data_IF_107872405439
#
_entry.id   IF_107872405439
#
_cell.length_a   1.000
_cell.length_b   1.000
_cell.length_c   1.000
_cell.angle_alpha   90.00
_cell.angle_beta   90.00
_cell.angle_gamma   90.00
#
_symmetry.space_group_name_H-M   'P 1'
#
loop_
_entity.id
_entity.type
_entity.pdbx_description
1 polymer ?
#
# COMPACT_ATOMS: atom_id res chain seq x y z
N UNK A 1 -53.60 -27.37 5.46
CA UNK A 1 -55.20 -26.77 4.96
C UNK A 1 -55.49 -25.83 5.98
N UNK A 2 -56.38 -24.79 5.95
CA UNK A 2 -56.71 -23.77 6.38
C UNK A 2 -58.10 -24.58 6.77
N UNK A 3 -58.75 -25.13 7.76
CA UNK A 3 -60.09 -25.12 8.08
C UNK A 3 -61.03 -24.77 7.75
N UNK A 4 -61.97 -24.88 6.78
CA UNK A 4 -62.87 -24.11 6.46
C UNK A 4 -63.90 -24.18 8.09
N UNK A 5 -63.86 -22.80 8.65
CA UNK A 5 -64.58 -22.66 9.39
C UNK A 5 -66.02 -22.33 9.06
N UNK A 6 -66.88 -22.76 9.12
CA UNK A 6 -68.22 -22.92 8.29
C UNK A 6 -69.13 -22.18 8.90
N UNK A 7 -68.53 -20.89 7.76
CA UNK A 7 -69.48 -20.00 7.76
C UNK A 7 -70.71 -19.74 8.41
N UNK A 8 -70.69 -19.07 9.79
CA UNK A 8 -72.30 -19.53 10.36
C UNK A 8 -73.32 -18.78 9.80
N UNK A 9 -72.95 -17.54 9.36
CA UNK A 9 -74.22 -16.94 8.15
C UNK A 9 -75.14 -18.11 6.93
N UNK A 10 -74.10 -19.05 7.05
CA UNK A 10 -74.85 -20.23 5.89
C UNK A 10 -75.40 -21.11 6.74
N UNK A 11 -75.62 -21.14 8.04
CA UNK A 11 -76.34 -22.08 9.06
C UNK A 11 -77.64 -21.25 9.44
N UNK A 12 -78.14 -20.92 8.68
CA UNK A 12 -79.59 -19.98 9.00
C UNK A 12 -80.55 -20.64 9.93
N UNK A 13 -81.39 -20.30 10.50
CA UNK A 13 -82.31 -20.85 11.73
C UNK A 13 -82.93 -21.41 11.57
N UNK A 14 -83.84 -22.76 11.93
CA UNK A 14 -84.63 -23.52 11.64
C UNK A 14 -85.93 -23.02 11.72
N UNK A 15 -86.32 -22.55 10.99
CA UNK A 15 -88.52 -22.25 11.61
C UNK A 15 -88.87 -23.42 12.10
N UNK A 16 -89.74 -23.58 13.00
CA UNK A 16 -90.85 -24.56 13.50
C UNK A 16 -92.06 -23.91 13.64
N UNK A 17 -92.71 -24.46 13.56
CA UNK A 17 -94.53 -24.11 12.55
C UNK A 17 -95.05 -22.68 13.84
N UNK A 18 -94.34 -22.42 14.66
CA UNK A 18 -94.95 -21.11 15.85
C UNK A 18 -93.42 -20.14 15.99
N UNK A 19 -92.61 -20.21 15.72
CA UNK A 19 -91.77 -19.55 14.93
C UNK A 19 -89.87 -20.43 15.18
N UNK A 20 -89.04 -19.46 15.57
CA UNK A 20 -87.67 -19.82 15.63
C UNK A 20 -87.44 -20.76 17.00
N UNK A 21 -86.82 -21.97 16.62
CA UNK A 21 -86.22 -22.93 17.66
C UNK A 21 -84.89 -21.68 18.47
N UNK A 22 -85.41 -21.80 19.85
CA UNK A 22 -84.68 -21.13 21.03
C UNK A 22 -83.12 -21.90 21.15
N UNK A 23 -83.06 -22.93 20.81
CA UNK A 23 -81.48 -23.93 20.63
C UNK A 23 -80.65 -23.56 19.71
N UNK A 24 -81.80 -23.65 18.59
CA UNK A 24 -80.31 -22.97 17.34
C UNK A 24 -80.44 -21.30 17.34
N UNK A 25 -81.75 -20.76 17.98
CA UNK A 25 -80.80 -19.31 18.44
C UNK A 25 -79.59 -19.09 19.14
N UNK A 26 -79.48 -19.90 20.26
CA UNK A 26 -78.30 -20.07 21.31
C UNK A 26 -76.96 -20.81 21.08
N UNK A 27 -77.39 -21.91 20.05
CA UNK A 27 -76.14 -21.75 19.08
C UNK A 27 -75.45 -21.64 18.16
N UNK A 28 -76.37 -20.22 17.13
CA UNK A 28 -75.57 -19.36 16.56
C UNK A 28 -75.01 -18.42 17.23
N UNK A 29 -75.49 -17.71 18.13
CA UNK A 29 -75.36 -16.89 19.20
C UNK A 29 -73.58 -17.02 20.23
N UNK A 30 -74.14 -18.08 20.50
CA UNK A 30 -72.58 -18.85 20.92
C UNK A 30 -71.69 -19.17 19.31
N UNK A 31 -72.05 -19.75 18.47
CA UNK A 31 -70.93 -20.00 17.61
C UNK A 31 -70.31 -18.86 17.01
N UNK A 32 -71.50 -17.51 16.96
CA UNK A 32 -71.30 -16.32 16.30
C UNK A 32 -69.88 -15.93 17.08
N UNK A 33 -70.13 -15.84 18.91
CA UNK A 33 -69.00 -15.13 19.56
C UNK A 33 -67.77 -16.13 19.30
N UNK A 34 -67.94 -17.61 19.55
CA UNK A 34 -66.96 -18.18 18.90
C UNK A 34 -65.63 -17.77 17.52
N UNK A 35 -66.79 -17.41 16.40
CA UNK A 35 -66.09 -16.98 15.44
C UNK A 35 -65.36 -15.57 15.45
N UNK A 36 -66.34 -14.66 16.23
CA UNK A 36 -65.35 -13.71 16.58
C UNK A 36 -64.31 -13.26 17.48
N UNK A 37 -64.27 -14.15 18.56
CA UNK A 37 -63.16 -14.55 19.26
C UNK A 37 -61.96 -15.40 18.06
N UNK A 38 -62.20 -16.33 17.30
CA UNK A 38 -61.52 -16.85 16.41
C UNK A 38 -60.67 -15.53 15.32
N UNK A 39 -61.21 -14.63 14.77
CA UNK A 39 -60.66 -13.37 14.15
C UNK A 39 -60.30 -12.44 15.22
N UNK A 40 -60.65 -12.07 16.29
CA UNK A 40 -59.78 -11.52 16.94
C UNK A 40 -58.52 -11.87 17.65
N UNK A 41 -58.24 -13.39 17.62
CA UNK A 41 -57.51 -13.92 17.66
C UNK A 41 -55.99 -13.95 16.57
N UNK A 42 -56.65 -14.13 15.29
CA UNK A 42 -56.08 -13.86 14.01
C UNK A 42 -55.36 -12.58 13.65
N UNK A 43 -56.39 -11.56 13.94
CA UNK A 43 -55.99 -10.16 13.63
C UNK A 43 -54.46 -9.99 14.91
N UNK A 44 -54.71 -10.12 15.72
CA UNK A 44 -53.64 -10.29 16.69
C UNK A 44 -52.38 -10.96 16.18
N UNK A 45 -52.21 -12.02 15.62
CA UNK A 45 -51.71 -12.55 15.04
C UNK A 45 -51.02 -11.84 13.95
N UNK A 46 -51.89 -11.67 13.68
CA UNK A 46 -50.78 -10.67 11.84
C UNK A 46 -50.80 -9.40 12.79
N UNK A 47 -51.15 -8.55 13.62
CA UNK A 47 -50.66 -7.56 14.09
C UNK A 47 -49.30 -7.85 14.63
N UNK A 48 -49.15 -9.01 15.57
CA UNK A 48 -47.33 -9.60 16.08
C UNK A 48 -46.82 -9.61 14.60
N UNK A 49 -46.99 -10.43 13.74
CA UNK A 49 -46.21 -10.42 12.51
C UNK A 49 -45.61 -9.51 12.07
N UNK A 50 -46.68 -8.53 11.66
CA UNK A 50 -46.45 -7.29 11.12
C UNK A 50 -45.25 -6.45 11.79
N UNK A 51 -45.35 -6.19 13.14
CA UNK A 51 -44.48 -5.59 14.02
C UNK A 51 -43.21 -6.41 14.39
N UNK A 52 -43.18 -7.29 14.14
CA UNK A 52 -41.79 -7.98 13.75
C UNK A 52 -41.08 -7.63 12.90
N UNK A 53 -41.87 -8.03 11.66
CA UNK A 53 -41.03 -7.92 10.55
C UNK A 53 -40.59 -6.03 10.38
N UNK A 54 -41.40 -5.43 11.19
CA UNK A 54 -41.14 -3.49 10.99
C UNK A 54 -39.71 -3.80 12.06
N UNK A 55 -39.90 -4.59 12.90
CA UNK A 55 -38.30 -4.19 14.17
C UNK A 55 -37.48 -4.97 13.37
N UNK A 56 -37.81 -6.27 12.47
CA UNK A 56 -36.35 -6.57 11.36
C UNK A 56 -35.92 -5.64 10.62
N UNK A 57 -37.26 -4.86 9.81
CA UNK A 57 -36.50 -4.09 9.02
C UNK A 57 -35.89 -2.64 9.71
N UNK A 58 -36.38 -2.02 10.97
CA UNK A 58 -36.07 -0.99 11.24
C UNK A 58 -34.27 -0.96 11.73
N UNK A 59 -34.06 -2.59 12.01
CA UNK A 59 -32.81 -3.32 12.80
C UNK A 59 -31.69 -2.96 11.31
N UNK A 60 -32.40 -3.74 10.33
CA UNK A 60 -31.38 -3.92 8.70
C UNK A 60 -31.41 -2.81 8.57
N UNK A 61 -32.13 -1.32 8.43
CA UNK A 61 -31.73 -0.17 8.22
C UNK A 61 -31.06 0.62 8.90
N UNK A 62 -31.14 0.37 10.45
CA UNK A 62 -29.93 0.97 11.16
C UNK A 62 -28.11 0.81 10.71
N UNK A 63 -28.32 -1.37 10.91
CA UNK A 63 -27.13 -1.41 10.25
C UNK A 63 -26.41 -1.22 9.04
N UNK A 64 -27.27 -0.93 7.73
CA UNK A 64 -27.17 -0.49 6.64
C UNK A 64 -26.88 0.72 6.55
N UNK A 65 -27.58 2.15 7.60
CA UNK A 65 -26.93 3.57 8.02
C UNK A 65 -25.42 3.40 8.51
N UNK A 66 -25.10 2.66 9.31
CA UNK A 66 -23.87 2.17 10.01
C UNK A 66 -22.44 1.76 8.74
N UNK A 67 -23.05 0.95 7.56
CA UNK A 67 -22.23 0.49 6.92
C UNK A 67 -21.99 1.64 6.02
N UNK A 68 -23.34 2.41 5.61
CA UNK A 68 -22.91 3.63 4.90
C UNK A 68 -21.97 4.72 5.57
N UNK A 69 -22.26 5.24 6.50
CA UNK A 69 -21.82 6.27 7.29
C UNK A 69 -19.98 5.47 7.37
N UNK A 70 -19.79 3.99 7.66
CA UNK A 70 -18.17 3.48 7.84
C UNK A 70 -17.64 3.94 6.72
N UNK A 71 -18.18 3.36 4.92
CA UNK A 71 -18.03 3.26 3.67
C UNK A 71 -17.76 4.92 3.30
N UNK A 72 -18.78 5.76 4.07
CA UNK A 72 -18.12 7.09 3.48
C UNK A 72 -17.05 7.82 4.47
N UNK A 73 -17.05 6.99 5.70
CA UNK A 73 -15.41 7.81 6.21
C UNK A 73 -14.15 7.04 5.49
N UNK A 74 -14.57 5.78 5.33
CA UNK A 74 -13.39 4.67 4.46
C UNK A 74 -13.04 6.03 3.10
N UNK A 75 -14.11 6.55 2.70
CA UNK A 75 -13.83 7.02 1.04
C UNK A 75 -13.47 8.57 1.46
N UNK A 76 -13.58 9.30 2.43
CA UNK A 76 -12.95 10.47 2.85
C UNK A 76 -11.42 10.00 2.91
N UNK A 77 -10.82 9.04 3.98
CA UNK A 77 -9.46 8.79 4.86
C UNK A 77 -9.02 8.42 3.06
N UNK A 78 -9.38 7.81 2.21
CA UNK A 78 -8.87 7.27 0.86
C UNK A 78 -8.33 8.25 -0.15
N UNK A 79 -9.30 9.22 -0.06
CA UNK A 79 -9.05 10.95 -1.11
C UNK A 79 -7.98 11.53 -0.51
N UNK A 80 -7.65 11.69 1.21
CA UNK A 80 -6.81 12.13 1.80
C UNK A 80 -5.18 11.24 1.70
N UNK A 81 -5.57 10.02 1.77
CA UNK A 81 -4.28 9.52 1.31
C UNK A 81 -4.05 9.53 -0.25
N UNK A 82 -4.54 9.96 -0.92
CA UNK A 82 -4.81 9.91 -2.62
C UNK A 82 -4.32 11.62 -3.02
N UNK A 83 -4.41 12.36 -1.83
CA UNK A 83 -3.91 13.61 -2.17
C UNK A 83 -2.62 13.66 -1.57
N UNK A 84 -2.16 13.03 -0.27
CA UNK A 84 -0.81 13.15 0.15
C UNK A 84 -0.23 12.38 -1.12
N UNK A 85 -0.30 11.44 -1.58
CA UNK A 85 0.25 10.17 -2.51
C UNK A 85 0.66 11.86 -3.58
N UNK A 86 -0.02 12.20 -4.05
CA UNK A 86 -0.04 13.06 -5.30
C UNK A 86 0.42 14.46 -4.86
N UNK A 87 1.06 15.07 -3.92
CA UNK A 87 2.00 16.21 -3.47
C UNK A 87 2.81 15.33 -3.26
N UNK A 88 3.10 14.42 -2.73
CA UNK A 88 4.32 13.79 -2.72
C UNK A 88 5.35 13.45 -4.10
N UNK A 89 4.90 13.16 -5.29
CA UNK A 89 4.66 12.79 -6.25
C UNK A 89 4.83 14.05 -7.52
N UNK A 90 4.11 15.56 -6.64
CA UNK A 90 4.81 16.43 -7.21
C UNK A 90 6.21 17.33 -6.91
N UNK A 91 6.29 16.66 -5.73
CA UNK A 91 7.77 17.49 -4.98
C UNK A 91 9.05 16.21 -5.53
N UNK A 92 8.21 15.20 -5.76
CA UNK A 92 9.33 14.38 -6.64
C UNK A 92 9.45 14.76 -7.75
N UNK A 93 8.39 15.14 -8.83
CA UNK A 93 8.57 15.34 -9.85
C UNK A 93 9.44 17.29 -9.99
N UNK A 94 9.09 18.14 -9.57
CA UNK A 94 9.99 19.19 -9.03
C UNK A 94 11.46 18.89 -8.57
N UNK A 95 11.79 17.69 -8.06
CA UNK A 95 12.85 17.31 -7.98
C UNK A 95 13.66 16.78 -8.62
N UNK A 96 12.90 15.91 -9.79
CA UNK A 96 13.49 15.70 -11.09
C UNK A 96 13.76 16.53 -11.86
N UNK A 97 13.06 17.54 -12.42
CA UNK A 97 13.05 18.97 -13.25
C UNK A 97 14.55 19.57 -12.75
N UNK A 98 14.63 19.73 -11.51
CA UNK A 98 15.51 20.53 -10.69
C UNK A 98 17.12 19.68 -11.43
N UNK A 99 16.77 18.10 -11.04
CA UNK A 99 18.37 17.56 -11.39
C UNK A 99 18.69 17.49 -13.01
N UNK A 100 17.26 17.56 -13.88
CA UNK A 100 17.81 17.99 -15.48
C UNK A 100 18.17 18.93 -15.53
N UNK A 101 17.97 20.07 -14.77
CA UNK A 101 18.15 20.82 -15.43
C UNK A 101 19.79 21.33 -14.73
N UNK A 102 19.89 20.50 -13.73
CA UNK A 102 21.70 21.07 -13.25
C UNK A 102 22.60 19.60 -14.23
N UNK A 103 21.68 18.88 -14.42
CA UNK A 103 22.18 18.57 -15.45
C UNK A 103 22.79 18.46 -16.79
N UNK A 104 21.87 19.33 -17.65
CA UNK A 104 22.14 20.19 -18.49
C UNK A 104 22.89 21.17 -18.76
N UNK A 105 22.77 22.02 -17.36
CA UNK A 105 23.88 23.04 -16.83
C UNK A 105 25.50 22.35 -16.75
N UNK A 106 25.44 21.30 -16.39
CA UNK A 106 26.55 20.74 -16.19
C UNK A 106 27.18 20.16 -17.89
N UNK A 107 26.18 19.59 -18.21
CA UNK A 107 27.13 19.42 -19.65
C UNK A 107 26.95 20.89 -20.50
N UNK A 108 26.67 21.43 -20.46
CA UNK A 108 26.69 22.89 -21.01
C UNK A 108 28.31 23.32 -20.80
N UNK A 109 28.50 23.34 -19.26
CA UNK A 109 29.44 23.69 -18.55
C UNK A 109 30.75 22.97 -18.94
N UNK A 110 30.78 21.55 -19.12
CA UNK A 110 31.54 20.67 -19.47
C UNK A 110 31.55 21.10 -21.18
N UNK A 111 31.15 20.82 -22.05
CA UNK A 111 31.08 21.55 -23.50
C UNK A 111 32.14 22.61 -23.28
N UNK A 112 31.61 23.85 -22.77
CA UNK A 112 32.45 24.85 -22.91
C UNK A 112 33.98 24.57 -22.14
N UNK A 113 34.12 24.11 -21.82
CA UNK A 113 35.11 23.72 -20.84
C UNK A 113 36.05 23.05 -21.76
N UNK A 114 36.05 22.10 -22.32
CA UNK A 114 36.64 21.43 -23.54
C UNK A 114 37.06 22.30 -24.82
N UNK A 115 35.89 22.55 -25.00
CA UNK A 115 36.01 24.39 -25.95
C UNK A 115 37.11 25.20 -25.83
N UNK A 116 37.16 25.77 -24.33
CA UNK A 116 38.43 26.69 -23.89
C UNK A 116 39.45 25.86 -23.89
N UNK A 117 39.53 24.62 -23.58
CA UNK A 117 40.71 23.96 -23.35
C UNK A 117 41.59 23.55 -25.14
N UNK A 118 40.92 23.22 -25.75
CA UNK A 118 41.38 23.26 -27.59
C UNK A 118 41.74 24.54 -27.50
N UNK A 119 40.80 25.64 -27.35
CA UNK A 119 41.79 27.09 -27.62
C UNK A 119 42.77 27.66 -26.92
N UNK A 120 42.86 27.14 -25.86
CA UNK A 120 44.37 27.41 -25.13
C UNK A 120 45.18 26.29 -25.45
N UNK A 121 44.81 25.23 -25.87
CA UNK A 121 45.97 24.49 -27.25
C UNK A 121 47.11 25.38 -27.72
N UNK A 122 45.34 25.45 -29.03
CA UNK A 122 45.96 26.23 -29.84
C UNK A 122 46.62 27.67 -30.07
N UNK A 123 46.44 28.06 -28.67
CA UNK A 123 47.26 29.13 -28.20
C UNK A 123 49.23 29.22 -27.60
N UNK A 124 48.76 27.54 -26.84
CA UNK A 124 50.01 27.43 -27.06
C UNK A 124 50.71 26.56 -27.92
N UNK A 125 50.00 26.51 -29.06
CA UNK A 125 50.79 25.68 -30.06
C UNK A 125 51.52 26.83 -31.09
N UNK A 126 51.07 27.74 -31.24
CA UNK A 126 50.84 29.23 -31.92
C UNK A 126 51.82 29.96 -31.39
N UNK A 127 52.04 30.06 -30.05
CA UNK A 127 53.20 30.50 -29.29
C UNK A 127 54.70 29.85 -28.44
N UNK A 128 54.53 28.82 -28.87
CA UNK A 128 55.87 27.64 -29.23
C UNK A 128 55.89 27.92 -30.52
N UNK A 129 55.18 27.77 -31.62
CA UNK A 129 55.99 28.45 -33.15
C UNK A 129 56.60 29.67 -33.50
N UNK A 130 56.27 30.68 -32.40
CA UNK A 130 56.67 31.94 -32.47
C UNK A 130 58.21 32.02 -31.45
N UNK A 131 58.02 31.39 -30.32
CA UNK A 131 59.31 30.78 -29.39
C UNK A 131 60.22 30.13 -30.20
N UNK A 132 60.34 29.10 -31.36
CA UNK A 132 61.29 28.51 -32.49
C UNK A 132 61.42 29.39 -33.41
N UNK A 133 60.41 30.29 -34.43
CA UNK A 133 60.46 31.24 -35.29
C UNK A 133 61.85 32.46 -34.82
N UNK A 134 61.61 33.11 -33.31
CA UNK A 134 62.77 33.75 -32.57
C UNK A 134 63.36 33.39 -32.52
N UNK A 135 63.93 32.06 -32.02
CA UNK A 135 64.88 31.63 -32.07
C UNK A 135 65.54 30.95 -33.26
N UNK A 136 65.16 30.67 -34.59
CA UNK A 136 65.74 30.62 -35.51
C UNK A 136 66.35 31.89 -36.29
N UNK A 137 65.50 33.17 -36.15
CA UNK A 137 66.38 34.52 -36.60
C UNK A 137 66.74 35.06 -35.33
N UNK A 138 66.96 34.13 -34.44
CA UNK A 138 68.68 34.83 -33.27
C UNK A 138 69.57 33.82 -33.68
N UNK A 139 69.43 32.46 -33.54
CA UNK A 139 70.34 31.78 -34.70
C UNK A 139 70.90 32.49 -36.30
N UNK A 140 70.40 33.24 -37.17
CA UNK A 140 70.44 33.72 -38.04
C UNK A 140 71.31 34.98 -38.32
N UNK A 141 70.73 35.96 -37.03
CA UNK A 141 71.28 36.82 -36.84
C UNK A 141 72.60 36.80 -35.91
N UNK A 142 73.17 35.59 -34.72
CA UNK A 142 74.02 35.28 -34.91
C UNK A 142 74.99 34.79 -35.85
N UNK A 143 74.71 34.09 -37.09
CA UNK A 143 75.74 33.76 -37.92
C UNK A 143 75.66 34.49 -39.33
N UNK A 144 74.83 35.73 -39.40
CA UNK A 144 75.32 37.22 -40.31
C UNK A 144 76.52 38.10 -39.89
N UNK A 145 76.41 38.02 -38.34
CA UNK A 145 77.78 38.71 -37.75
C UNK A 145 77.52 40.15 -38.11
N UNK A 146 76.12 41.01 -37.21
CA UNK A 146 76.25 42.22 -37.14
C UNK A 146 76.52 42.66 -35.29
N UNK A 147 77.24 42.84 -35.02
CA UNK A 147 77.64 43.26 -33.47
C UNK A 147 76.97 44.63 -33.15
N UNK A 148 75.77 44.32 -33.04
CA UNK A 148 75.42 45.26 -32.18
C UNK A 148 74.74 44.43 -30.70
N UNK A 149 75.93 44.56 -29.79
CA UNK A 149 75.53 44.02 -28.51
C UNK A 149 74.55 44.58 -28.01
N UNK A 150 73.13 44.07 -27.25
CA UNK A 150 72.25 44.57 -26.66
C UNK A 150 73.07 45.06 -25.35
N UNK A 151 73.14 46.34 -24.69
CA UNK A 151 73.45 47.31 -23.17
C UNK A 151 73.50 45.95 -22.58
N UNK A 152 74.18 45.20 -21.36
CA UNK A 152 74.11 44.25 -21.08
C UNK A 152 73.61 44.55 -19.67
N UNK A 153 73.21 45.93 -19.51
CA UNK A 153 71.70 45.91 -18.33
C UNK A 153 70.50 45.71 -18.86
N UNK A 154 69.78 46.12 -19.86
CA UNK A 154 68.87 45.68 -20.49
C UNK A 154 68.53 44.19 -20.81
N UNK A 155 69.52 43.58 -20.88
CA UNK A 155 69.28 41.68 -20.65
C UNK A 155 69.59 41.51 -19.29
N UNK A 156 69.68 42.22 -18.46
CA UNK A 156 69.65 41.93 -16.86
C UNK A 156 68.60 42.34 -16.55
N UNK A 157 68.18 43.16 -16.70
CA UNK A 157 66.68 43.98 -16.11
C UNK A 157 65.47 42.52 -16.97
N UNK A 158 65.76 42.40 -18.12
CA UNK A 158 64.97 41.16 -19.08
C UNK A 158 65.01 40.16 -18.24
N UNK A 159 66.32 39.61 -17.94
CA UNK A 159 66.18 38.38 -17.27
C UNK A 159 65.49 38.25 -15.81
N UNK A 160 65.46 39.06 -14.80
CA UNK A 160 65.09 39.45 -13.85
C UNK A 160 63.32 39.62 -13.71
N UNK A 161 62.75 40.01 -14.70
CA UNK A 161 61.46 40.29 -15.14
C UNK A 161 60.65 39.20 -15.29
N UNK A 162 61.87 38.34 -16.18
CA UNK A 162 61.57 36.89 -16.68
C UNK A 162 61.17 35.84 -15.62
N UNK A 163 62.47 36.00 -14.71
CA UNK A 163 62.33 35.27 -13.55
C UNK A 163 60.70 35.68 -12.71
N UNK A 164 60.39 36.94 -12.18
CA UNK A 164 59.44 37.18 -11.54
C UNK A 164 58.37 36.74 -12.47
N UNK A 165 58.08 36.83 -13.82
CA UNK A 165 57.04 36.20 -14.48
C UNK A 165 56.52 34.56 -14.36
N UNK A 166 58.32 33.86 -14.48
CA UNK A 166 57.99 32.67 -13.93
C UNK A 166 57.40 32.34 -12.30
N UNK A 167 58.04 32.94 -11.67
CA UNK A 167 57.46 32.81 -10.25
C UNK A 167 55.99 32.78 -9.67
N UNK A 168 55.67 34.06 -10.30
CA UNK A 168 54.30 34.32 -10.48
C UNK A 168 53.27 33.37 -11.22
N UNK A 169 53.68 32.92 -12.40
CA UNK A 169 52.84 31.82 -13.13
C UNK A 169 52.90 30.58 -12.66
N UNK A 170 54.21 30.26 -11.41
CA UNK A 170 54.46 28.87 -10.63
C UNK A 170 53.26 29.24 -9.43
N UNK A 171 53.51 30.29 -9.06
CA UNK A 171 52.14 30.52 -8.27
C UNK A 171 50.75 30.51 -7.82
N UNK A 172 50.85 31.20 -9.55
CA UNK A 172 49.18 31.11 -10.18
C UNK A 172 48.78 29.22 -10.64
N UNK A 173 49.81 28.47 -11.01
CA UNK A 173 49.51 27.35 -11.07
C UNK A 173 49.00 26.59 -10.07
N UNK A 174 50.06 26.27 -8.77
CA UNK A 174 49.93 26.05 -7.47
C UNK A 174 48.65 26.69 -6.73
N UNK A 175 47.89 27.71 -6.81
CA UNK A 175 46.87 27.54 -6.36
C UNK A 175 45.45 27.06 -7.25
N UNK A 176 46.02 27.00 -8.48
CA UNK A 176 44.80 26.80 -9.50
C UNK A 176 44.62 24.90 -9.07
N UNK A 177 45.89 24.59 -8.94
CA UNK A 177 45.66 23.15 -8.58
C UNK A 177 45.07 22.71 -6.93
N UNK A 178 45.36 23.17 -6.21
CA UNK A 178 45.03 23.42 -4.89
C UNK A 178 43.60 23.67 -4.88
N UNK A 179 42.69 24.80 -5.65
CA UNK A 179 41.40 24.96 -5.68
C UNK A 179 40.55 23.51 -6.68
N UNK A 180 41.37 23.24 -7.79
CA UNK A 180 40.46 21.78 -8.22
C UNK A 180 41.24 20.65 -6.95
N UNK A 181 42.03 20.78 -6.05
CA UNK A 181 41.92 19.55 -5.71
C UNK A 181 40.89 19.77 -4.36
N UNK A 182 40.36 21.25 -3.58
CA UNK A 182 39.75 21.02 -3.24
C UNK A 182 38.30 21.22 -3.56
N UNK A 183 37.79 21.37 -4.88
CA UNK A 183 36.73 21.18 -5.70
C UNK A 183 36.51 19.34 -5.52
N UNK A 184 37.57 18.51 -5.62
CA UNK A 184 37.50 17.79 -6.37
C UNK A 184 37.48 16.84 -4.17
N UNK A 185 38.04 17.35 -3.20
CA UNK A 185 37.74 16.65 -2.39
C UNK A 185 36.42 16.84 -1.47
N UNK A 186 35.69 18.16 -2.07
CA UNK A 186 34.02 18.74 -1.71
C UNK A 186 33.39 17.76 -2.52
N UNK A 187 33.62 17.32 -3.80
CA UNK A 187 32.63 16.40 -4.52
C UNK A 187 32.75 15.10 -3.99
N UNK A 188 33.56 14.47 -3.54
CA UNK A 188 34.24 13.24 -3.04
C UNK A 188 33.59 13.33 -1.75
N UNK A 189 33.70 14.08 -0.64
CA UNK A 189 32.91 14.40 0.58
C UNK A 189 31.35 14.68 0.41
N UNK A 190 30.57 15.25 -0.49
CA UNK A 190 29.25 15.07 -1.05
C UNK A 190 29.09 13.72 -1.42
N UNK A 191 29.68 13.32 -2.49
CA UNK A 191 28.92 11.91 -2.96
C UNK A 191 29.74 10.40 -1.69
N UNK A 192 29.99 10.84 -1.06
CA UNK A 192 30.36 9.88 0.76
C UNK A 192 29.29 9.95 1.51
N UNK A 193 29.02 11.02 1.39
CA UNK A 193 27.68 11.51 2.31
C UNK A 193 26.70 11.15 1.67
N UNK A 194 26.11 11.48 0.33
CA UNK A 194 24.90 10.67 -0.10
C UNK A 194 24.82 9.40 -0.55
N UNK A 195 25.93 8.46 -0.46
CA UNK A 195 26.07 6.89 -0.33
C UNK A 195 26.11 6.69 0.97
N UNK A 196 26.19 7.22 1.99
CA UNK A 196 25.65 6.66 3.64
C UNK A 196 24.36 6.98 3.47
N UNK A 197 23.84 8.10 3.08
CA UNK A 197 22.61 8.55 2.96
C UNK A 197 21.77 7.48 2.24
N UNK A 198 22.09 7.03 1.25
CA UNK A 198 21.67 6.24 0.58
C UNK A 198 21.49 4.38 1.07
N UNK A 199 23.12 3.94 1.67
CA UNK A 199 22.98 3.01 2.67
C UNK A 199 22.05 2.80 3.81
N UNK A 200 22.31 4.06 4.22
CA UNK A 200 20.87 4.04 5.53
C UNK A 200 19.31 3.98 5.21
N UNK A 201 19.59 4.29 4.03
CA UNK A 201 17.67 4.09 3.34
C UNK A 201 17.45 2.73 3.47
N UNK A 202 18.67 2.33 2.44
CA UNK A 202 18.17 1.04 2.38
C UNK A 202 18.33 -0.13 3.33
N UNK A 203 19.23 0.08 4.51
CA UNK A 203 19.45 -0.82 5.71
C UNK A 203 17.44 -0.11 6.62
N UNK A 204 17.23 1.25 6.09
CA UNK A 204 15.72 0.78 7.00
C UNK A 204 14.24 0.14 5.86
N UNK A 205 14.85 0.31 5.31
CA UNK A 205 13.84 -0.73 4.05
C UNK A 205 13.73 -1.84 4.27
N UNK A 206 15.06 -2.99 4.72
CA UNK A 206 15.30 -3.65 4.57
C UNK A 206 14.65 -4.58 6.32
N UNK A 207 14.92 -3.70 7.14
CA UNK A 207 14.34 -3.70 8.50
C UNK A 207 12.84 -3.49 8.44
N UNK A 208 12.25 -3.03 7.31
CA UNK A 208 10.76 -2.92 7.44
C UNK A 208 10.33 -4.14 6.55
N UNK A 209 11.02 -4.48 5.52
CA UNK A 209 10.55 -5.78 4.63
C UNK A 209 10.82 -6.99 5.77
N UNK A 210 11.35 -7.13 6.52
CA UNK A 210 11.45 -8.03 7.35
C UNK A 210 10.50 -8.37 8.64
N UNK A 211 10.13 -7.23 8.78
CA UNK A 211 9.16 -6.87 9.64
C UNK A 211 7.72 -7.46 8.98
N UNK A 212 7.70 -6.76 7.71
CA UNK A 212 6.67 -7.33 6.87
C UNK A 212 6.91 -8.91 6.35
N UNK A 213 7.66 -9.73 6.54
CA UNK A 213 7.73 -10.95 6.37
C UNK A 213 7.61 -11.81 7.61
N UNK A 214 7.98 -10.93 8.48
CA UNK A 214 7.64 -11.84 10.11
C UNK A 214 6.24 -11.53 10.48
N UNK A 215 4.96 -10.09 9.71
CA UNK A 215 4.04 -10.61 9.87
C UNK A 215 3.43 -11.61 9.00
N UNK A 216 4.01 -11.68 7.81
CA UNK A 216 3.31 -12.77 6.76
C UNK A 216 2.98 -14.05 7.38
N UNK A 217 4.50 -14.21 8.00
CA UNK A 217 4.57 -15.68 8.47
C UNK A 217 3.59 -15.64 10.00
N UNK A 218 3.26 -14.52 10.42
CA UNK A 218 2.60 -14.91 11.98
C UNK A 218 0.91 -15.13 11.48
N UNK A 219 0.96 -14.50 10.10
CA UNK A 219 -0.53 -14.62 9.62
C UNK A 219 -0.89 -16.06 9.57
N UNK A 220 -0.29 -16.00 8.51
CA UNK A 220 0.11 -17.76 7.71
C UNK A 220 -0.46 -18.66 8.87
N UNK A 221 0.33 -18.71 10.52
CA UNK A 221 0.17 -19.79 10.88
C UNK A 221 -1.47 -19.33 11.76
N UNK A 222 -1.59 -18.30 11.88
CA UNK A 222 -3.39 -18.00 12.89
C UNK A 222 -4.25 -18.39 11.52
N UNK A 223 -3.78 -18.64 10.38
CA UNK A 223 -4.88 -19.09 9.42
C UNK A 223 -4.77 -20.26 9.11
N UNK A 224 -3.35 -20.93 9.42
CA UNK A 224 -3.83 -22.62 9.99
C UNK A 224 -3.97 -22.82 10.60
N UNK A 225 -4.35 -22.18 11.58
CA UNK A 225 -4.71 -22.76 13.27
C UNK A 225 -6.39 -22.04 13.32
N UNK A 226 -6.87 -21.15 12.68
CA UNK A 226 -8.18 -21.28 12.46
C UNK A 226 -8.87 -21.71 11.70
N UNK A 227 -8.27 -22.70 10.41
CA UNK A 227 -8.58 -23.68 9.20
C UNK A 227 -8.96 -24.74 10.41
N UNK A 228 -7.48 -25.20 11.15
CA UNK A 228 -8.36 -26.28 11.71
C UNK A 228 -9.36 -26.20 13.10
N UNK A 229 -9.13 -24.91 13.43
CA UNK A 229 -10.36 -24.83 14.59
C UNK A 229 -11.78 -24.95 13.81
N UNK A 230 -11.56 -24.75 12.72
CA UNK A 230 -13.03 -24.83 11.73
C UNK A 230 -13.33 -26.37 11.22
N UNK A 231 -12.15 -27.05 11.37
CA UNK A 231 -12.23 -28.49 10.97
C UNK A 231 -12.99 -29.30 11.71
N UNK A 232 -11.97 -29.47 13.50
CA UNK A 232 -12.72 -29.23 14.42
C UNK A 232 -14.47 -29.13 15.03
N UNK A 233 -14.91 -27.53 15.02
CA UNK A 233 -16.00 -27.27 14.86
C UNK A 233 -16.59 -28.56 14.16
N UNK A 234 -16.37 -28.90 12.54
CA UNK A 234 -17.53 -29.17 11.99
C UNK A 234 -17.42 -30.76 12.11
N UNK A 235 -16.35 -31.40 12.81
CA UNK A 235 -16.34 -32.87 13.34
C UNK A 235 -17.13 -33.14 14.58
N UNK A 236 -17.39 -31.91 15.66
CA UNK A 236 -17.86 -31.61 16.74
C UNK A 236 -19.70 -31.25 15.86
N UNK A 237 -19.89 -30.56 15.60
CA UNK A 237 -21.11 -30.87 14.77
C UNK A 237 -21.65 -31.90 14.28
N UNK A 238 -20.71 -32.74 13.38
CA UNK A 238 -21.54 -34.20 13.15
C UNK A 238 -21.48 -34.75 13.93
N UNK A 239 -20.88 -34.60 15.14
CA UNK A 239 -21.12 -35.89 16.07
C UNK A 239 -22.40 -35.26 17.11
N UNK A 240 -22.74 -34.01 17.11
CA UNK A 240 -23.79 -33.52 17.87
C UNK A 240 -24.96 -33.44 16.86
N UNK A 241 -24.93 -33.75 15.46
CA UNK A 241 -26.25 -34.02 14.82
C UNK A 241 -26.83 -35.65 15.00
N UNK A 242 -25.14 -36.47 15.02
CA UNK A 242 -25.49 -37.91 14.97
C UNK A 242 -25.99 -38.20 16.26
N UNK A 243 -26.14 -37.47 17.50
CA UNK A 243 -26.18 -37.79 18.77
C UNK A 243 -27.87 -37.28 18.58
N UNK A 244 -28.50 -36.55 18.71
CA UNK A 244 -29.70 -35.75 18.46
C UNK A 244 -30.44 -36.89 17.44
N UNK A 245 -29.54 -37.43 16.15
CA UNK A 245 -30.18 -38.30 15.17
C UNK A 245 -30.64 -39.71 15.93
N UNK A 246 -29.79 -39.91 16.81
CA UNK A 246 -30.05 -41.11 18.33
C UNK A 246 -31.05 -41.07 18.74
N UNK A 247 -30.79 -39.83 19.42
CA UNK A 247 -32.49 -39.31 20.37
C UNK A 247 -33.54 -39.45 19.77
N UNK A 248 -33.62 -38.85 18.83
CA UNK A 248 -34.62 -38.19 17.52
C UNK A 248 -35.39 -40.37 17.45
N UNK A 249 -34.42 -41.20 17.05
CA UNK A 249 -34.99 -42.51 16.69
C UNK A 249 -35.30 -42.82 18.27
N UNK A 250 -34.72 -42.84 19.55
CA UNK A 250 -34.69 -43.56 20.86
C UNK A 250 -36.86 -42.49 21.18
N UNK A 251 -36.83 -41.37 20.75
CA UNK A 251 -38.05 -40.78 20.68
C UNK A 251 -39.09 -41.40 19.58
N UNK A 252 -38.62 -41.76 18.74
CA UNK A 252 -39.32 -42.68 17.45
C UNK A 252 -39.69 -43.96 17.83
N UNK A 253 -39.22 -44.64 19.10
CA UNK A 253 -38.96 -46.36 18.77
C UNK A 253 -39.59 -46.73 20.56
N UNK A 254 -38.99 -45.69 21.37
CA UNK A 254 -39.94 -45.64 22.75
C UNK A 254 -41.49 -44.83 23.01
N UNK A 255 -42.07 -46.13 23.27
CA UNK A 255 -43.19 -45.81 24.47
C UNK A 255 -43.27 -45.15 25.80
N UNK A 256 -44.05 -44.10 25.62
CA UNK A 256 -43.21 -43.00 26.48
C UNK A 256 -43.74 -43.62 28.21
N UNK A 257 -42.45 -43.88 28.58
CA UNK A 257 -42.14 -44.92 30.21
C UNK A 257 -42.69 -43.14 31.00
N UNK A 258 -43.73 -42.82 31.58
CA UNK A 258 -43.81 -41.52 32.22
C UNK A 258 -43.67 -42.50 33.59
N UNK A 259 -42.58 -42.20 33.81
CA UNK A 259 -41.99 -42.05 35.45
C UNK A 259 -42.62 -41.61 36.64
N UNK A 260 -44.08 -41.80 36.63
CA UNK A 260 -44.48 -40.80 38.03
C UNK A 260 -43.26 -40.29 38.76
N UNK A 261 -43.69 -39.41 39.69
CA UNK A 261 -42.92 -38.69 40.57
C UNK A 261 -43.89 -39.25 41.83
N UNK A 262 -42.76 -39.96 42.85
CA UNK A 262 -43.19 -40.42 44.45
C UNK A 262 -43.10 -38.83 45.16
N UNK A 263 -44.37 -39.22 45.79
CA UNK A 263 -44.48 -37.77 46.31
C UNK A 263 -43.78 -37.53 48.34
N UNK A 264 -43.30 -36.69 47.79
CA UNK A 264 -42.21 -36.46 49.19
C UNK A 264 -42.89 -35.65 50.36
N UNK A 265 -42.62 -36.23 51.27
CA UNK A 265 -43.69 -35.00 52.55
C UNK A 265 -42.99 -33.50 52.75
N UNK A 266 -43.59 -32.84 53.05
CA UNK A 266 -43.69 -31.48 53.34
C UNK A 266 -42.60 -30.37 54.02
N UNK A 267 -42.32 -29.07 54.06
CA UNK A 267 -41.56 -28.23 54.08
C UNK A 267 -41.42 -27.91 55.67
N UNK A 268 -39.92 -27.30 55.88
CA UNK A 268 -40.27 -25.51 55.82
C UNK A 268 -38.81 -25.26 55.28
N UNK A 269 -39.06 -23.60 54.98
CA UNK A 269 -38.15 -22.75 54.33
C UNK A 269 -37.14 -22.04 55.01
N UNK A 270 -35.83 -22.00 54.67
CA UNK A 270 -34.84 -21.02 55.03
C UNK A 270 -34.23 -20.81 53.58
N UNK A 271 -34.12 -20.06 53.23
CA UNK A 271 -33.21 -18.78 52.14
C UNK A 271 -32.18 -19.42 50.64
N UNK A 272 -31.71 -18.14 50.34
CA UNK A 272 -31.44 -18.43 49.15
C UNK A 272 -30.44 -19.16 48.37
N UNK A 273 -30.10 -19.75 47.23
CA UNK A 273 -28.64 -19.64 46.45
C UNK A 273 -29.79 -19.04 44.55
N UNK A 274 -28.62 -18.11 44.25
CA UNK A 274 -28.04 -17.45 43.12
C UNK A 274 -28.86 -17.83 41.72
N UNK A 275 -29.36 -16.65 41.13
CA UNK A 275 -29.48 -17.44 39.64
C UNK A 275 -28.70 -17.70 38.53
N UNK A 276 -28.55 -19.05 38.29
CA UNK A 276 -27.83 -19.11 37.33
C UNK A 276 -28.54 -19.24 35.90
N UNK A 277 -27.41 -18.03 34.84
CA UNK A 277 -27.17 -17.60 34.12
C UNK A 277 -26.67 -18.69 33.10
N UNK A 278 -27.77 -18.86 31.94
CA UNK A 278 -26.89 -20.14 31.06
C UNK A 278 -25.73 -19.05 30.31
N UNK A 279 -24.32 -19.91 30.50
CA UNK A 279 -23.57 -19.16 30.38
C UNK A 279 -23.32 -19.70 28.97
N UNK A 280 -23.54 -19.13 27.72
CA UNK A 280 -23.08 -19.60 26.44
C UNK A 280 -21.76 -18.44 26.55
N UNK A 281 -20.72 -19.08 26.70
CA UNK A 281 -19.30 -17.82 26.50
C UNK A 281 -18.62 -18.33 25.72
N UNK A 282 -18.43 -18.10 24.48
CA UNK A 282 -17.71 -18.11 23.12
C UNK A 282 -16.65 -17.25 23.64
N UNK A 283 -15.65 -17.59 24.08
CA UNK A 283 -14.46 -16.63 24.69
C UNK A 283 -13.54 -16.85 23.27
N UNK A 284 -14.00 -16.34 22.43
CA UNK A 284 -13.25 -16.12 21.00
C UNK A 284 -12.70 -14.35 21.60
N UNK A 285 -11.47 -14.18 21.96
CA UNK A 285 -10.50 -13.35 22.12
C UNK A 285 -10.11 -13.20 20.32
N UNK A 286 -10.61 -12.46 19.52
CA UNK A 286 -10.09 -11.85 18.24
C UNK A 286 -9.88 -10.11 18.80
N UNK A 287 -8.30 -9.97 18.63
CA UNK A 287 -8.00 -8.68 18.36
C UNK A 287 -8.28 -8.03 17.03
N UNK A 288 -8.92 -6.85 17.20
CA UNK A 288 -9.82 -5.84 16.10
C UNK A 288 -8.33 -5.32 15.55
N UNK A 289 -7.60 -6.81 14.23
CA UNK A 289 -7.33 -6.22 13.23
C UNK A 289 -8.13 -4.92 12.47
N UNK A 290 -7.42 -3.80 12.48
CA UNK A 290 -7.86 -2.65 12.14
C UNK A 290 -7.51 -2.93 10.35
N UNK A 291 -8.28 -3.03 9.39
CA UNK A 291 -8.63 -3.25 8.24
C UNK A 291 -8.04 -2.37 7.35
N UNK A 292 -6.66 -2.30 7.50
CA UNK A 292 -6.18 -1.83 5.99
C UNK A 292 -6.61 -2.54 4.90
N UNK A 293 -7.68 -2.30 3.80
CA UNK A 293 -7.95 -2.54 2.86
C UNK A 293 -7.13 -1.62 1.96
N UNK A 294 -5.66 -2.79 1.54
CA UNK A 294 -4.66 -1.98 0.04
C UNK A 294 -6.12 -3.00 -1.06
N UNK A 295 -6.38 -1.92 -2.28
CA UNK A 295 -6.69 -3.44 -3.40
C UNK A 295 -5.78 -3.58 -4.27
N UNK A 296 -5.91 -4.95 -4.87
CA UNK A 296 -5.18 -5.72 -5.44
C UNK A 296 -5.24 -5.22 -7.10
N UNK A 297 -4.58 -5.10 -7.62
CA UNK A 297 -4.14 -4.75 -9.05
C UNK A 297 -4.44 -5.94 -9.79
N UNK A 298 -4.87 -6.35 -10.58
CA UNK A 298 -5.53 -7.20 -11.78
C UNK A 298 -4.21 -7.31 -12.19
N UNK A 299 -4.24 -9.16 -12.34
CA UNK A 299 -3.47 -9.79 -12.80
C UNK A 299 -3.86 -9.45 -14.58
N UNK A 300 -2.90 -9.68 -15.47
CA UNK A 300 -3.01 -9.51 -16.69
C UNK A 300 -1.30 -10.21 -17.39
N UNK A 301 -1.96 -11.43 -18.31
CA UNK A 301 -0.72 -12.65 -18.48
C UNK A 301 0.60 -12.20 -19.12
N UNK A 302 1.63 -13.27 -19.49
CA UNK A 302 3.28 -13.08 -19.50
C UNK A 302 3.56 -13.00 -20.96
N UNK A 303 3.88 -11.82 -21.46
CA UNK A 303 4.67 -11.58 -22.67
C UNK A 303 6.22 -10.87 -22.74
N UNK A 304 7.09 -11.59 -22.80
CA UNK A 304 7.94 -11.05 -23.08
C UNK A 304 9.24 -10.66 -21.98
N UNK A 305 9.90 -11.59 -21.45
CA UNK A 305 10.94 -11.30 -20.97
C UNK A 305 12.46 -11.00 -21.72
N UNK A 306 12.11 -9.49 -22.24
CA UNK A 306 13.63 -8.97 -22.97
C UNK A 306 14.59 -8.66 -21.07
N UNK A 307 15.19 -9.90 -20.99
CA UNK A 307 16.41 -9.54 -19.38
C UNK A 307 17.31 -8.44 -20.59
N UNK A 308 17.53 -6.95 -19.44
CA UNK A 308 18.40 -5.92 -19.81
C UNK A 308 20.06 -7.01 -18.95
N UNK A 309 20.36 -7.38 -19.81
CA UNK A 309 21.72 -8.37 -19.82
C UNK A 309 22.56 -6.78 -19.35
N UNK A 310 22.73 -6.67 -18.21
CA UNK A 310 23.37 -5.56 -17.74
C UNK A 310 25.37 -6.16 -18.23
N UNK A 311 25.68 -5.28 -19.54
CA UNK A 311 26.89 -5.33 -19.64
C UNK A 311 27.78 -3.81 -19.13
N UNK A 312 28.02 -4.23 -18.06
CA UNK A 312 29.46 -3.17 -17.44
C UNK A 312 30.24 -3.32 -18.22
N UNK A 313 29.82 -2.37 -19.78
CA UNK A 313 31.28 -1.86 -20.17
C UNK A 313 31.90 -0.89 -19.55
N UNK A 314 32.98 -0.83 -19.49
CA UNK A 314 33.91 0.36 -18.58
C UNK A 314 34.14 1.65 -19.74
N UNK A 315 33.87 2.52 -19.37
CA UNK A 315 33.83 3.91 -20.31
C UNK A 315 34.61 3.80 -21.19
N UNK A 316 35.88 3.25 -21.18
CA UNK A 316 37.18 3.14 -21.78
C UNK A 316 36.88 2.20 -23.20
N UNK A 317 35.95 1.31 -23.38
CA UNK A 317 35.64 0.55 -24.41
C UNK A 317 34.40 0.64 -24.93
N UNK A 318 33.11 2.45 -24.37
CA UNK A 318 32.74 3.22 -25.38
C UNK A 318 33.19 3.92 -26.33
N UNK A 319 34.03 5.01 -25.36
CA UNK A 319 35.18 6.05 -26.45
C UNK A 319 35.88 4.88 -26.90
N UNK A 320 36.65 3.72 -26.86
CA UNK A 320 37.04 2.95 -27.89
C UNK A 320 36.42 3.16 -29.29
N UNK A 321 35.68 2.35 -29.21
CA UNK A 321 34.19 2.02 -30.38
C UNK A 321 33.82 3.33 -30.91
N UNK A 322 33.44 4.58 -30.48
CA UNK A 322 33.25 5.63 -30.92
C UNK A 322 34.00 6.01 -31.85
N UNK A 323 35.75 6.30 -31.46
CA UNK A 323 36.92 6.57 -31.83
C UNK A 323 36.72 5.15 -33.44
N UNK A 324 36.91 4.45 -33.34
CA UNK A 324 36.94 3.37 -34.35
C UNK A 324 35.68 3.88 -35.16
N UNK A 325 34.90 4.21 -34.81
CA UNK A 325 33.52 4.87 -35.95
C UNK A 325 33.71 5.54 -36.75
N UNK A 326 34.47 6.53 -35.50
CA UNK A 326 34.38 8.19 -36.42
C UNK A 326 35.55 7.64 -37.65
N UNK A 327 36.69 6.67 -37.48
CA UNK A 327 37.77 6.59 -38.14
C UNK A 327 36.87 5.88 -39.22
N UNK A 328 36.08 4.77 -39.26
CA UNK A 328 35.23 4.51 -40.16
C UNK A 328 34.75 5.02 -41.30
N UNK A 329 34.27 6.46 -40.85
CA UNK A 329 33.44 7.56 -41.46
C UNK A 329 34.56 8.51 -42.34
N UNK A 330 35.69 8.26 -41.33
CA UNK A 330 36.79 9.37 -42.45
C UNK A 330 37.40 8.46 -43.18
N UNK A 331 37.32 7.37 -43.74
CA UNK A 331 38.01 6.31 -44.46
C UNK A 331 36.83 5.69 -45.77
N UNK A 332 35.98 6.41 -45.92
CA UNK A 332 35.22 6.22 -46.69
C UNK A 332 35.17 7.79 -47.69
#
# INVERSE_FOLDING_TARGET
>A
MPSEAKNIQEQGFRSSLFGFDKNDVLAYMNALADEAQQHEMEYEQKLRRVQSELETLRSERQDVDARMKALQAEATAANQRAETAENKRREGEEQLETLQKQLDTYQSGQKESQKNANIWQLKCHDLQQQVEDLQKQLAAVRQTGSATAPTPDAVREARLEAKKILSDAKLYAESAEKELKQQADTQKTRMAENARGIAAGVMLVRERLARVDQRLSAATLDLDGLTQAIYQALDDTEAELKELGTEMRDFAQGTPEWTDPKPAPAAPETMPPKPATPQFRVKATAQPLRSHRNPAPAQSNPAGSRRLRNAHHPVSQLLQNEIDKIDSLSNK
#
